data_IF_221404525822
#
_entry.id   IF_221404525822
#
_cell.length_a   1.000
_cell.length_b   1.000
_cell.length_c   1.000
_cell.angle_alpha   90.00
_cell.angle_beta   90.00
_cell.angle_gamma   90.00
#
_symmetry.space_group_name_H-M   'P 1'
#
loop_
_entity.id
_entity.type
_entity.pdbx_description
1 polymer ?
#
# COMPACT_ATOMS: atom_id res chain seq x y z
N UNK A 1 6.43 16.80 1.17
CA UNK A 1 5.54 16.18 2.30
C UNK A 1 4.96 17.77 3.23
N UNK A 2 3.37 18.03 3.93
CA UNK A 2 3.47 19.07 4.59
C UNK A 2 3.69 18.81 5.77
N UNK A 3 4.22 19.42 6.55
CA UNK A 3 5.20 19.42 7.79
C UNK A 3 3.50 19.52 8.73
N UNK A 4 2.87 20.07 8.62
CA UNK A 4 1.21 19.96 9.40
C UNK A 4 0.71 19.02 9.66
N UNK A 5 0.78 17.97 8.14
CA UNK A 5 -0.02 16.50 8.14
C UNK A 5 0.54 15.64 9.76
N UNK A 6 2.09 15.61 9.81
CA UNK A 6 2.43 14.53 10.97
C UNK A 6 2.66 15.68 11.48
N UNK A 7 2.68 15.99 12.52
CA UNK A 7 2.53 16.69 13.98
C UNK A 7 3.82 15.72 15.12
N UNK A 8 5.23 16.18 14.76
CA UNK A 8 6.30 15.44 15.25
C UNK A 8 6.92 14.55 15.01
N UNK A 9 6.65 14.35 13.29
CA UNK A 9 7.19 13.94 13.00
C UNK A 9 8.13 14.39 12.29
N UNK A 10 9.49 13.95 11.87
CA UNK A 10 10.99 14.68 11.19
C UNK A 10 10.45 13.76 9.54
N UNK A 11 11.18 14.48 8.77
CA UNK A 11 11.15 13.55 6.98
C UNK A 11 12.51 13.61 6.91
N UNK A 12 12.43 12.43 5.84
CA UNK A 12 13.85 11.98 5.56
C UNK A 12 13.78 11.48 4.05
N UNK A 13 14.73 11.17 3.17
CA UNK A 13 15.03 10.17 2.28
C UNK A 13 16.31 9.84 2.63
N UNK A 14 16.11 8.38 1.59
CA UNK A 14 17.25 7.32 1.67
C UNK A 14 17.41 7.02 0.07
N UNK A 15 18.40 7.12 -0.45
CA UNK A 15 18.91 6.76 -1.70
C UNK A 15 19.21 4.86 -2.15
N UNK A 16 17.88 4.86 -2.92
CA UNK A 16 18.40 2.77 -2.44
C UNK A 16 18.36 2.41 -4.03
N UNK A 17 19.63 2.12 -3.99
CA UNK A 17 19.72 1.74 -5.75
C UNK A 17 19.42 2.82 -6.75
N UNK A 18 18.09 2.69 -7.84
CA UNK A 18 17.76 3.49 -9.06
C UNK A 18 16.63 4.68 -8.22
N UNK A 19 16.25 4.30 -6.64
CA UNK A 19 15.58 5.06 -6.47
C UNK A 19 15.80 5.87 -5.23
N UNK A 20 15.25 6.96 -5.33
CA UNK A 20 15.09 7.74 -3.40
C UNK A 20 14.09 7.63 -3.30
N UNK A 21 13.79 7.02 -1.42
CA UNK A 21 12.73 7.06 -1.37
C UNK A 21 12.40 7.89 -0.01
N UNK A 22 11.76 8.46 0.10
CA UNK A 22 11.01 10.02 0.49
C UNK A 22 10.00 9.43 2.22
N UNK A 23 10.12 9.94 3.33
CA UNK A 23 9.15 9.12 4.62
C UNK A 23 9.48 9.99 5.57
N UNK A 24 8.49 9.82 6.38
CA UNK A 24 8.29 10.24 7.65
C UNK A 24 8.51 9.49 8.40
N UNK A 25 9.37 10.04 10.23
CA UNK A 25 9.57 9.14 11.25
C UNK A 25 9.22 9.85 12.59
N UNK A 26 8.22 9.03 13.26
CA UNK A 26 8.10 10.05 14.88
C UNK A 26 7.92 8.94 15.90
N UNK A 27 7.77 9.32 16.96
CA UNK A 27 7.48 8.06 18.05
C UNK A 27 8.46 7.32 18.34
N UNK A 28 8.37 6.64 19.93
CA UNK A 28 9.57 6.26 20.44
C UNK A 28 8.62 4.97 20.52
N UNK A 29 9.42 3.51 20.45
CA UNK A 29 9.49 1.84 20.94
C UNK A 29 9.57 1.34 19.38
N UNK A 30 8.54 -0.21 20.01
CA UNK A 30 8.56 -1.08 18.86
C UNK A 30 8.87 -0.74 16.97
N UNK A 31 9.85 -1.00 15.57
CA UNK A 31 9.11 0.04 14.77
C UNK A 31 8.20 -0.50 14.05
N UNK A 32 7.79 0.33 13.65
CA UNK A 32 6.21 -0.31 12.50
C UNK A 32 6.36 0.34 11.09
N UNK A 33 6.26 0.09 10.31
CA UNK A 33 6.58 0.72 8.84
C UNK A 33 5.06 0.47 8.21
N UNK A 34 4.67 2.05 7.73
CA UNK A 34 3.01 2.42 7.18
C UNK A 34 3.56 2.17 5.63
N UNK A 35 2.39 1.62 4.59
CA UNK A 35 3.19 2.02 3.24
C UNK A 35 1.49 2.04 2.49
N UNK A 36 1.37 3.17 2.26
CA UNK A 36 -0.10 3.88 1.21
C UNK A 36 -0.38 2.81 0.21
N UNK A 37 -1.56 3.17 -0.45
CA UNK A 37 -1.78 2.96 -1.73
C UNK A 37 -2.10 3.96 -2.77
N UNK A 38 -2.73 3.13 -4.00
CA UNK A 38 -2.82 4.32 -5.25
C UNK A 38 -4.32 5.27 -5.13
N UNK A 39 -4.51 5.97 -5.45
CA UNK A 39 -3.52 7.24 -6.20
C UNK A 39 -2.81 7.88 -5.24
N UNK A 40 -2.90 7.32 -3.83
CA UNK A 40 -2.55 8.37 -2.59
C UNK A 40 -1.09 8.51 -2.06
N UNK A 41 -0.48 9.39 -1.32
CA UNK A 41 1.02 9.52 -0.97
C UNK A 41 1.07 8.48 0.44
N UNK A 42 1.95 8.77 1.44
CA UNK A 42 2.26 8.63 2.77
C UNK A 42 0.95 9.48 3.68
N UNK A 43 0.67 10.61 3.20
CA UNK A 43 -0.38 11.41 3.45
C UNK A 43 -1.33 10.37 4.06
N UNK A 44 -2.15 9.12 3.36
CA UNK A 44 -3.24 8.54 4.03
C UNK A 44 -2.84 8.11 5.53
N UNK A 45 -1.70 8.46 5.87
CA UNK A 45 -1.65 7.71 7.28
C UNK A 45 -1.46 9.01 8.34
N UNK A 46 -2.03 10.19 7.97
CA UNK A 46 -1.71 11.47 9.00
C UNK A 46 -2.71 11.20 9.61
N UNK A 47 -3.79 10.71 9.57
CA UNK A 47 -4.27 10.17 10.99
C UNK A 47 -4.78 8.86 12.05
N UNK A 48 -3.57 8.04 11.66
CA UNK A 48 -3.18 6.86 12.16
C UNK A 48 -1.89 7.06 12.33
N UNK A 49 -0.73 7.45 11.73
CA UNK A 49 0.13 7.44 12.17
C UNK A 49 0.87 8.47 13.63
N UNK A 50 0.19 9.21 13.71
CA UNK A 50 0.15 9.89 14.90
C UNK A 50 0.07 9.45 16.24
N UNK A 51 -1.13 8.74 16.15
CA UNK A 51 -1.63 7.66 17.44
C UNK A 51 -0.92 6.71 17.79
N UNK A 52 -0.52 6.52 16.58
CA UNK A 52 0.53 5.03 16.61
C UNK A 52 2.05 5.39 17.24
N UNK A 53 2.42 6.54 17.20
CA UNK A 53 3.22 7.40 17.53
C UNK A 53 3.48 7.47 18.67
N UNK A 54 2.95 6.67 19.90
CA UNK A 54 2.54 7.74 21.02
C UNK A 54 3.18 6.10 22.23
N UNK A 55 3.40 5.00 21.11
CA UNK A 55 3.85 3.46 21.12
C UNK A 55 4.99 3.06 20.46
N UNK A 56 4.72 3.61 19.25
CA UNK A 56 6.04 2.85 18.05
C UNK A 56 6.38 3.77 17.49
N UNK A 57 7.62 3.36 17.10
CA UNK A 57 8.44 4.30 16.19
C UNK A 57 7.77 3.86 15.18
N UNK A 58 7.21 4.96 14.25
CA UNK A 58 6.11 4.69 13.31
C UNK A 58 7.44 5.86 12.00
N UNK A 59 7.65 4.55 11.10
CA UNK A 59 7.88 5.35 9.69
C UNK A 59 6.78 4.77 8.42
N UNK A 60 6.65 6.26 7.92
CA UNK A 60 5.65 5.96 6.75
C UNK A 60 6.14 6.53 5.57
N UNK A 61 6.20 6.08 4.63
CA UNK A 61 7.10 5.86 3.34
C UNK A 61 6.32 6.65 2.13
N UNK A 62 6.29 7.21 1.17
CA UNK A 62 5.88 7.26 -0.27
C UNK A 62 6.41 5.99 -0.94
N UNK A 63 5.79 5.17 -1.22
CA UNK A 63 6.62 4.01 -2.69
C UNK A 63 7.39 4.46 -3.70
N UNK A 64 8.19 3.60 -4.02
CA UNK A 64 8.73 3.98 -5.31
C UNK A 64 8.01 4.77 -6.62
N UNK A 65 8.41 5.88 -6.44
CA UNK A 65 8.19 6.49 -7.82
C UNK A 65 6.62 7.37 -7.18
N UNK A 66 6.20 7.44 -6.64
CA UNK A 66 5.07 7.86 -5.85
C UNK A 66 5.16 9.16 -4.93
N UNK A 67 4.53 9.87 -4.78
CA UNK A 67 4.63 10.83 -3.75
C UNK A 67 6.15 11.63 -3.91
N UNK A 68 6.63 11.79 -2.79
CA UNK A 68 7.80 13.11 -3.09
C UNK A 68 9.36 11.53 -3.02
N UNK A 69 8.86 10.26 -3.20
CA UNK A 69 9.67 9.00 -3.71
C UNK A 69 9.69 9.35 -5.14
N UNK A 70 10.89 8.80 -5.65
CA UNK A 70 11.46 9.23 -7.02
C UNK A 70 11.85 7.60 -7.63
N UNK A 71 11.82 7.47 -8.98
CA UNK A 71 12.00 5.87 -9.12
C UNK A 71 11.94 6.06 -10.71
N UNK A 72 13.08 4.70 -11.09
CA UNK A 72 13.47 4.99 -12.71
C UNK A 72 13.05 5.17 -13.89
N UNK A 73 12.85 5.96 -15.06
CA UNK A 73 12.31 6.32 -15.72
C UNK A 73 12.31 5.41 -17.35
N UNK A 74 11.63 4.78 -18.31
CA UNK A 74 11.50 4.12 -18.98
C UNK A 74 12.54 2.91 -19.06
N UNK A 75 12.39 2.09 -18.02
CA UNK A 75 12.70 0.83 -17.68
C UNK A 75 11.10 -0.09 -17.69
N UNK A 76 11.50 -1.55 -18.04
CA UNK A 76 10.73 -2.24 -17.66
C UNK A 76 9.59 -2.53 -16.66
N UNK A 77 8.16 -2.43 -16.55
CA UNK A 77 7.82 -3.02 -15.31
C UNK A 77 8.31 -3.68 -13.88
N UNK A 78 9.25 -4.70 -14.48
CA UNK A 78 9.58 -5.80 -13.31
C UNK A 78 10.37 -4.34 -12.41
N UNK A 79 11.29 -3.44 -12.61
CA UNK A 79 11.56 -2.31 -11.98
C UNK A 79 10.77 -1.70 -10.63
N UNK A 80 9.29 -2.09 -11.06
CA UNK A 80 8.14 -1.49 -10.29
C UNK A 80 7.56 -3.39 -9.49
N UNK A 81 8.21 -4.27 -9.69
CA UNK A 81 7.37 -5.38 -8.86
C UNK A 81 7.04 -4.92 -7.89
N UNK A 82 6.27 -5.52 -6.65
CA UNK A 82 6.55 -5.80 -5.58
C UNK A 82 7.36 -6.05 -4.51
N UNK A 83 7.96 -6.75 -5.76
CA UNK A 83 9.56 -7.03 -4.54
C UNK A 83 10.23 -6.39 -4.90
N UNK A 84 10.81 -5.59 -5.79
CA UNK A 84 11.79 -4.43 -6.14
C UNK A 84 11.36 -3.48 -4.96
N UNK A 85 9.93 -3.18 -4.75
CA UNK A 85 9.85 -2.42 -4.16
C UNK A 85 9.75 -2.64 -2.59
N UNK A 86 9.84 -3.50 -2.52
CA UNK A 86 9.50 -4.68 -0.83
C UNK A 86 11.15 -4.10 -0.75
N UNK A 87 12.30 -4.77 -1.53
CA UNK A 87 13.90 -4.23 -1.18
C UNK A 87 13.65 -3.14 -0.56
N UNK A 88 13.43 -1.93 -1.22
CA UNK A 88 13.10 -0.37 -0.90
C UNK A 88 13.62 -0.40 0.37
N UNK A 89 12.01 -0.83 0.40
CA UNK A 89 11.70 -0.50 1.99
C UNK A 89 12.58 -1.32 3.33
N UNK A 90 12.45 -2.44 2.85
CA UNK A 90 13.77 -3.22 3.67
C UNK A 90 15.13 -2.21 3.59
N UNK A 91 15.62 -1.86 2.99
CA UNK A 91 16.82 -1.05 2.98
C UNK A 91 16.28 0.51 3.48
N UNK A 92 15.56 0.88 3.55
CA UNK A 92 14.71 2.04 4.58
C UNK A 92 15.25 1.89 5.78
N UNK A 93 14.50 0.72 6.18
CA UNK A 93 13.93 0.22 7.36
C UNK A 93 16.06 0.19 8.19
N UNK A 94 16.15 -0.62 7.44
CA UNK A 94 17.95 -0.75 8.00
C UNK A 94 18.75 0.33 7.95
N UNK A 95 18.74 1.23 6.75
CA UNK A 95 19.26 2.72 6.99
C UNK A 95 18.81 3.44 8.41
N UNK A 96 17.55 3.14 8.60
CA UNK A 96 17.04 4.12 9.85
C UNK A 96 17.17 2.90 11.39
N UNK A 97 17.86 1.82 10.97
CA UNK A 97 18.59 1.02 12.02
C UNK A 97 17.80 0.05 12.64
N UNK A 98 16.46 -0.64 12.00
CA UNK A 98 15.53 -1.21 12.18
C UNK A 98 15.78 -2.62 11.53
N UNK A 99 16.07 -3.73 12.18
CA UNK A 99 16.31 -5.15 10.93
C UNK A 99 15.35 -6.10 11.49
N UNK A 100 13.69 -5.55 12.66
CA UNK A 100 12.76 -6.65 12.62
C UNK A 100 11.95 -4.95 12.85
N UNK A 101 10.57 -5.45 12.23
CA UNK A 101 9.63 -4.17 11.89
C UNK A 101 7.87 -5.00 11.88
N UNK A 102 6.96 -4.21 12.39
CA UNK A 102 5.73 -4.91 12.06
C UNK A 102 5.59 -3.60 10.74
N UNK A 103 4.68 -4.43 9.57
CA UNK A 103 4.57 -4.06 8.51
C UNK A 103 2.49 -3.37 8.10
N UNK A 104 2.24 -2.58 7.82
CA UNK A 104 0.74 -1.91 7.35
C UNK A 104 0.89 -1.49 6.25
N UNK A 105 0.50 -2.38 5.66
CA UNK A 105 -0.01 -1.69 4.11
C UNK A 105 -1.65 -1.63 3.52
N UNK A 106 -2.12 -0.62 2.89
CA UNK A 106 -2.99 -0.37 2.57
C UNK A 106 -3.03 -0.53 0.92
N UNK A 107 -4.24 -1.06 0.13
CA UNK A 107 -3.74 -1.04 -1.03
C UNK A 107 -2.53 -1.40 -2.16
N UNK A 108 -2.10 -0.95 -2.58
CA UNK A 108 -0.57 -1.20 -3.66
C UNK A 108 0.34 -1.58 -2.42
N UNK A 109 0.85 -0.45 -1.22
CA UNK A 109 1.15 -0.76 -0.18
C UNK A 109 1.29 -2.18 0.72
N UNK A 110 -0.32 -2.59 0.56
CA UNK A 110 -0.69 -3.78 1.52
C UNK A 110 0.26 -5.04 0.50
N UNK A 111 0.24 -5.06 -1.53
CA UNK A 111 1.19 -5.66 -1.63
C UNK A 111 2.50 -5.33 -1.58
N UNK A 112 2.96 -4.74 -1.05
CA UNK A 112 4.06 -4.70 -1.24
C UNK A 112 4.62 -5.31 0.08
N UNK A 113 3.72 -5.17 1.34
CA UNK A 113 3.84 -5.45 2.81
C UNK A 113 4.26 -7.41 2.75
N UNK A 114 3.12 -7.78 1.71
CA UNK A 114 3.06 -9.42 2.43
C UNK A 114 3.86 -10.20 1.22
N UNK A 115 4.18 -9.65 0.04
CA UNK A 115 5.74 -9.85 -0.60
C UNK A 115 7.07 -9.73 0.12
N UNK A 116 7.42 -8.63 1.11
CA UNK A 116 7.64 -8.13 1.36
C UNK A 116 8.29 -9.82 2.77
N UNK A 117 7.11 -9.42 3.64
CA UNK A 117 7.09 -10.64 4.73
C UNK A 117 7.25 -12.22 3.98
N UNK A 118 6.82 -12.29 2.87
CA UNK A 118 7.30 -13.22 2.11
C UNK A 118 8.46 -13.85 1.68
N UNK A 119 9.70 -12.78 1.16
CA UNK A 119 10.98 -12.71 0.73
C UNK A 119 11.79 -12.55 2.32
N UNK A 120 11.53 -11.82 3.08
CA UNK A 120 12.65 -11.65 4.32
C UNK A 120 11.46 -11.85 5.43
N UNK A 121 10.99 -13.10 5.71
CA UNK A 121 10.21 -13.47 6.92
C UNK A 121 11.18 -12.97 7.99
N UNK A 122 12.31 -13.22 8.65
CA UNK A 122 12.99 -12.39 9.56
C UNK A 122 12.79 -11.09 9.62
N UNK A 123 12.34 -10.51 9.31
CA UNK A 123 12.95 -9.06 9.07
C UNK A 123 10.84 -8.29 9.18
N UNK A 124 9.93 -8.76 8.98
CA UNK A 124 8.70 -8.86 9.33
C UNK A 124 7.82 -9.57 9.98
N UNK A 125 7.69 -8.98 11.68
CA UNK A 125 7.44 -9.49 12.89
C UNK A 125 5.76 -9.81 12.90
N UNK A 126 4.86 -8.80 11.91
CA UNK A 126 3.74 -8.99 11.49
C UNK A 126 3.43 -8.21 10.86
N UNK A 127 2.30 -8.61 10.13
CA UNK A 127 1.50 -7.90 8.82
C UNK A 127 0.51 -7.62 9.09
N UNK A 128 -0.40 -6.23 8.74
CA UNK A 128 -1.66 -5.65 8.51
C UNK A 128 -1.73 -5.73 7.32
N UNK A 129 -2.87 -6.28 6.44
CA UNK A 129 -3.23 -5.65 5.31
C UNK A 129 -4.39 -5.06 5.70
N UNK A 130 -5.10 -3.88 4.35
CA UNK A 130 -6.15 -3.47 4.27
C UNK A 130 -6.56 -2.96 2.97
N UNK A 131 -7.84 -3.64 3.23
CA UNK A 131 -8.27 -3.78 1.79
C UNK A 131 -8.27 -4.55 0.05
N UNK A 132 -7.00 -5.37 0.76
CA UNK A 132 -6.64 -6.53 -0.46
C UNK A 132 -7.06 -7.67 -0.26
N UNK A 133 -6.74 -8.79 -0.92
CA UNK A 133 -6.20 -9.79 -1.53
C UNK A 133 -5.53 -10.09 -2.14
N UNK A 134 -4.16 -11.33 -2.37
CA UNK A 134 -3.19 -11.26 -2.83
C UNK A 134 -3.22 -11.09 -4.09
N UNK A 135 -2.52 -10.67 -5.22
CA UNK A 135 -2.86 -10.22 -6.35
C UNK A 135 -3.32 -11.56 -7.32
N UNK A 136 -2.38 -12.83 -7.24
CA UNK A 136 -3.10 -14.24 -8.33
C UNK A 136 -4.78 -13.93 -7.64
N UNK A 137 -4.87 -14.31 -6.50
CA UNK A 137 -5.88 -14.01 -6.11
C UNK A 137 -7.19 -13.13 -6.56
N UNK A 138 -6.97 -11.86 -6.76
CA UNK A 138 -7.30 -10.87 -7.10
C UNK A 138 -7.88 -11.05 -9.04
N UNK A 139 -6.61 -11.18 -9.49
CA UNK A 139 -6.26 -11.82 -10.78
C UNK A 139 -7.57 -12.79 -11.44
N UNK A 140 -7.43 -14.34 -10.62
CA UNK A 140 -8.51 -15.53 -10.72
C UNK A 140 -9.81 -15.18 -10.73
N UNK A 141 -10.32 -13.96 -9.62
CA UNK A 141 -11.36 -13.52 -9.45
C UNK A 141 -12.20 -12.23 -10.63
N UNK A 142 -10.73 -11.68 -11.15
CA UNK A 142 -11.38 -10.65 -12.36
C UNK A 142 -12.76 -10.55 -13.11
N UNK A 143 -13.62 -10.34 -13.04
CA UNK A 143 -14.44 -10.59 -13.39
C UNK A 143 -15.31 -9.34 -14.63
N UNK A 144 -16.71 -9.43 -15.09
CA UNK A 144 -17.14 -8.24 -15.44
C UNK A 144 -17.47 -7.02 -14.62
N UNK A 145 -18.00 -7.40 -13.27
CA UNK A 145 -18.09 -6.52 -12.29
C UNK A 145 -16.50 -5.89 -11.70
N UNK A 146 -15.86 -6.69 -11.17
CA UNK A 146 -14.46 -6.29 -11.08
C UNK A 146 -14.06 -5.30 -12.22
N UNK A 147 -13.84 -6.09 -13.28
CA UNK A 147 -13.19 -5.06 -14.62
C UNK A 147 -14.52 -3.58 -14.50
N UNK A 148 -15.49 -3.55 -14.04
CA UNK A 148 -16.33 -2.23 -14.06
C UNK A 148 -15.85 -0.88 -13.14
N UNK A 149 -15.33 -1.62 -11.67
CA UNK A 149 -15.53 -1.12 -10.74
C UNK A 149 -14.01 -0.86 -10.30
N UNK A 150 -13.16 -1.77 -10.80
CA UNK A 150 -11.86 -1.37 -10.64
C UNK A 150 -11.57 -1.37 -12.30
N UNK A 151 -11.72 -0.69 -12.92
CA UNK A 151 -11.07 -0.22 -14.32
C UNK A 151 -10.10 -0.21 -14.58
N UNK A 152 -9.23 1.05 -13.71
CA UNK A 152 -7.81 1.51 -13.53
C UNK A 152 -6.76 -0.30 -13.30
N UNK A 153 -6.94 -1.02 -13.20
CA UNK A 153 -6.20 -2.22 -13.40
C UNK A 153 -5.77 -2.96 -14.66
N UNK A 154 -7.00 -2.36 -15.29
CA UNK A 154 -7.55 -2.40 -16.72
C UNK A 154 -6.54 -1.68 -17.77
N UNK A 155 -6.80 -0.37 -17.34
CA UNK A 155 -5.93 0.61 -18.00
C UNK A 155 -4.55 1.07 -17.85
N UNK A 156 -4.63 1.41 -16.33
CA UNK A 156 -2.84 1.65 -16.28
C UNK A 156 -1.76 0.45 -16.68
N UNK A 157 -2.65 -0.64 -16.26
CA UNK A 157 -1.47 -2.26 -16.84
C UNK A 157 -1.39 -1.89 -18.80
N UNK A 158 -2.02 -1.01 -19.33
CA UNK A 158 -1.64 -1.01 -20.66
C UNK A 158 -0.52 -0.74 -21.31
N UNK A 159 0.37 -1.65 -22.48
CA UNK A 159 1.35 -0.60 -22.78
C UNK A 159 1.65 0.88 -22.98
N UNK A 160 2.90 1.16 -22.52
CA UNK A 160 3.60 2.47 -22.39
C UNK A 160 3.08 3.08 -24.13
N UNK A 161 2.60 4.02 -24.61
CA UNK A 161 2.49 5.53 -23.54
C UNK A 161 0.83 5.56 -23.03
N UNK A 162 -0.12 4.64 -23.51
CA UNK A 162 -1.22 4.49 -23.50
C UNK A 162 -2.03 5.44 -22.32
N UNK A 163 -2.27 4.57 -21.55
CA UNK A 163 -2.80 4.99 -20.33
C UNK A 163 -2.12 6.51 -19.26
N UNK A 164 -0.30 6.50 -19.61
CA UNK A 164 0.25 8.32 -19.46
C UNK A 164 -0.38 8.80 -20.20
N UNK A 165 -0.70 9.02 -21.31
CA UNK A 165 -1.38 10.05 -22.77
C UNK A 165 -2.99 10.14 -22.53
N UNK A 166 -3.64 9.07 -21.80
CA UNK A 166 -4.75 9.35 -21.48
C UNK A 166 -5.18 10.04 -19.87
N UNK A 167 -4.29 9.85 -19.03
CA UNK A 167 -4.47 10.47 -17.88
C UNK A 167 -3.87 11.59 -17.83
N UNK A 168 -3.00 11.61 -18.54
CA UNK A 168 -1.96 13.08 -18.67
C UNK A 168 -2.78 14.58 -19.44
N UNK A 169 -3.97 13.67 -20.19
CA UNK A 169 -5.07 15.04 -20.36
C UNK A 169 -5.72 15.77 -19.47
N UNK A 170 -6.20 15.16 -18.81
CA UNK A 170 -6.44 15.90 -17.08
C UNK A 170 -6.47 15.07 -16.26
N UNK A 171 -5.17 15.45 -15.76
CA UNK A 171 -4.74 14.45 -14.70
C UNK A 171 -5.61 14.96 -13.42
N UNK A 172 -6.06 15.98 -13.09
CA UNK A 172 -6.80 16.18 -11.97
C UNK A 172 -8.65 15.53 -11.74
N UNK A 173 -8.97 15.81 -13.25
CA UNK A 173 -10.30 14.90 -13.30
C UNK A 173 -10.45 13.81 -13.04
N UNK A 174 -9.22 13.08 -13.76
CA UNK A 174 -8.68 11.44 -13.45
C UNK A 174 -8.83 11.00 -12.21
N UNK A 175 -7.82 11.45 -11.13
CA UNK A 175 -7.66 11.57 -9.79
C UNK A 175 -8.61 11.70 -9.31
N UNK A 176 -9.64 12.76 -9.50
CA UNK A 176 -10.76 13.35 -8.62
C UNK A 176 -12.01 11.75 -8.71
N UNK A 177 -12.04 11.35 -9.93
CA UNK A 177 -13.22 10.25 -10.13
C UNK A 177 -12.70 9.08 -9.50
N UNK A 178 -11.07 9.17 -9.64
CA UNK A 178 -10.70 7.61 -9.46
C UNK A 178 -11.18 7.14 -7.47
N UNK A 179 -10.70 8.68 -6.72
CA UNK A 179 -11.08 9.04 -5.34
C UNK A 179 -12.28 8.75 -5.26
N UNK A 180 -13.33 9.49 -5.66
CA UNK A 180 -14.29 9.54 -5.29
C UNK A 180 -15.19 8.17 -5.75
N UNK A 181 -14.71 7.27 -6.77
CA UNK A 181 -15.57 6.17 -6.53
C UNK A 181 -14.78 5.03 -5.41
N UNK A 182 -13.73 5.86 -5.07
CA UNK A 182 -12.91 4.39 -3.79
C UNK A 182 -13.29 5.00 -2.72
N UNK A 183 -14.01 5.76 -2.58
CA UNK A 183 -14.79 6.19 -1.21
C UNK A 183 -16.20 6.22 -1.02
N UNK A 184 -16.72 5.90 0.40
CA UNK A 184 -17.73 6.31 0.91
C UNK A 184 -18.01 7.23 1.60
N UNK A 185 -16.89 8.15 2.00
CA UNK A 185 -16.79 8.98 2.61
C UNK A 185 -16.40 10.52 1.87
N UNK A 186 -15.98 10.81 1.22
CA UNK A 186 -15.37 11.61 -0.15
C UNK A 186 -14.35 12.69 0.90
N UNK A 187 -15.38 13.32 2.02
CA UNK A 187 -14.52 14.28 2.88
C UNK A 187 -13.80 13.78 4.29
N UNK A 188 -13.42 12.42 3.84
CA UNK A 188 -12.61 11.70 4.56
C UNK A 188 -10.88 11.84 4.15
N UNK A 189 -10.95 12.54 2.95
CA UNK A 189 -9.69 12.63 2.05
C UNK A 189 -9.54 14.05 1.73
N UNK A 190 -10.74 15.34 1.75
CA UNK A 190 -10.70 16.58 1.71
C UNK A 190 -9.31 17.16 1.62
N UNK A 191 -8.92 17.15 2.98
CA UNK A 191 -7.88 18.09 3.39
C UNK A 191 -6.46 17.46 2.67
N UNK A 192 -6.36 16.02 2.26
CA UNK A 192 -5.23 15.68 1.83
C UNK A 192 -5.49 15.89 0.03
N UNK A 193 -6.41 16.26 -0.66
CA UNK A 193 -6.93 15.92 -2.19
C UNK A 193 -5.70 17.42 -2.82
N UNK A 194 -5.31 18.14 -2.39
CA UNK A 194 -4.36 18.75 -3.38
C UNK A 194 -3.43 18.58 -3.37
N UNK A 195 -2.88 17.78 -2.23
CA UNK A 195 -1.36 16.84 -2.13
C UNK A 195 -1.08 15.79 -3.01
N UNK A 196 -2.72 15.03 -3.24
CA UNK A 196 -2.53 14.07 -3.95
C UNK A 196 -2.63 14.63 -5.67
N UNK A 197 -3.62 15.15 -5.63
CA UNK A 197 -3.43 16.45 -7.19
C UNK A 197 -1.72 16.56 -7.25
N UNK A 198 -1.32 17.43 -6.54
CA UNK A 198 -0.04 17.90 -7.09
C UNK A 198 0.92 16.73 -7.08
N UNK A 199 1.06 16.07 -6.56
CA UNK A 199 2.03 14.50 -6.84
C UNK A 199 1.33 13.61 -8.49
N UNK A 200 0.00 13.75 -8.20
CA UNK A 200 -0.32 12.73 -9.49
C UNK A 200 -0.48 13.98 -11.00
N UNK A 201 -0.20 15.13 -10.84
CA UNK A 201 0.21 16.42 -11.98
C UNK A 201 1.75 15.97 -12.50
N UNK A 202 2.87 15.60 -11.80
CA UNK A 202 3.57 15.02 -12.57
C UNK A 202 3.65 14.46 -13.45
N UNK A 203 4.48 13.93 -14.55
CA UNK A 203 4.70 12.68 -15.37
C UNK A 203 4.93 11.28 -15.03
N UNK A 204 5.95 12.10 -14.30
CA UNK A 204 7.13 10.71 -13.12
C UNK A 204 6.14 9.56 -12.78
N UNK A 205 5.43 10.57 -12.13
CA UNK A 205 4.53 9.74 -10.92
C UNK A 205 3.62 8.85 -11.77
N UNK A 206 2.84 9.29 -12.38
CA UNK A 206 1.59 8.73 -13.45
C UNK A 206 2.50 7.74 -14.13
N UNK A 207 3.76 7.76 -14.64
CA UNK A 207 4.32 6.62 -14.80
C UNK A 207 4.52 5.33 -14.16
N UNK A 208 5.05 6.15 -13.44
CA UNK A 208 5.35 4.80 -12.16
C UNK A 208 4.14 3.87 -11.56
N UNK A 209 2.95 4.54 -11.60
CA UNK A 209 1.93 4.24 -11.07
C UNK A 209 1.21 2.97 -12.35
N UNK A 210 1.70 3.85 -13.34
CA UNK A 210 1.41 2.33 -14.66
C UNK A 210 1.89 1.39 -14.79
N UNK A 211 3.82 1.63 -14.19
CA UNK A 211 4.54 0.37 -14.27
C UNK A 211 4.16 -0.29 -13.16
N UNK A 212 3.56 0.21 -11.97
CA UNK A 212 3.19 -0.83 -10.80
C UNK A 212 2.23 -1.58 -11.37
N UNK A 213 1.25 -0.95 -12.47
CA UNK A 213 -0.23 -1.93 -12.14
C UNK A 213 0.24 -2.61 -13.22
N UNK A 214 1.35 -2.73 -14.14
CA UNK A 214 2.03 -3.80 -15.59
C UNK A 214 2.30 -4.26 -15.00
N UNK A 215 3.24 -4.25 -13.92
CA UNK A 215 3.89 -5.07 -12.86
C UNK A 215 3.22 -6.57 -12.01
N UNK A 216 2.11 -5.63 -11.49
CA UNK A 216 0.84 -6.20 -11.06
C UNK A 216 -0.31 -6.91 -11.77
N UNK A 217 -0.02 -7.11 -13.20
CA UNK A 217 -0.84 -7.73 -14.11
C UNK A 217 0.29 -8.57 -14.60
N UNK A 218 1.73 -8.99 -14.33
CA UNK A 218 2.78 -9.83 -15.35
C UNK A 218 3.67 -10.29 -14.18
N UNK A 219 4.94 -9.70 -13.87
CA UNK A 219 5.59 -10.37 -12.90
C UNK A 219 5.18 -10.70 -11.54
N UNK A 220 4.63 -9.68 -10.78
CA UNK A 220 4.10 -10.24 -9.61
C UNK A 220 3.13 -11.15 -9.61
N UNK A 221 2.19 -11.49 -10.56
CA UNK A 221 0.95 -12.29 -10.85
C UNK A 221 1.99 -13.86 -10.64
N UNK A 222 3.11 -13.72 -11.38
CA UNK A 222 4.19 -14.48 -11.83
C UNK A 222 4.71 -14.97 -10.54
N UNK A 223 5.26 -14.18 -9.32
CA UNK A 223 6.05 -14.50 -8.31
C UNK A 223 4.77 -14.83 -7.60
N UNK A 224 3.51 -14.27 -7.24
CA UNK A 224 2.41 -14.94 -6.35
C UNK A 224 2.21 -16.54 -7.00
N UNK A 225 2.01 -17.12 -8.22
CA UNK A 225 1.73 -18.09 -8.82
C UNK A 225 3.17 -19.16 -8.51
N UNK A 226 4.33 -18.73 -8.48
CA UNK A 226 5.45 -19.79 -7.70
C UNK A 226 5.66 -19.86 -6.15
N UNK A 227 5.43 -18.74 -5.61
CA UNK A 227 5.09 -19.13 -3.86
C UNK A 227 3.91 -19.78 -3.69
N UNK A 228 3.08 -20.07 -4.27
CA UNK A 228 1.68 -20.93 -3.81
C UNK A 228 1.81 -22.34 -4.53
N UNK A 229 3.12 -22.58 -6.03
CA UNK A 229 3.42 -23.47 -6.25
C UNK A 229 3.93 -24.46 -5.16
N UNK A 230 5.13 -23.75 -4.75
CA UNK A 230 6.10 -23.96 -3.64
C UNK A 230 5.61 -23.62 -2.24
N UNK A 231 4.31 -23.78 -2.01
CA UNK A 231 3.87 -23.74 -1.11
C UNK A 231 4.49 -22.47 -0.15
N UNK A 232 5.05 -21.31 -0.10
CA UNK A 232 5.13 -20.64 0.36
C UNK A 232 4.22 -19.55 1.43
N UNK A 233 4.48 -19.54 2.39
CA UNK A 233 3.97 -18.26 3.42
C UNK A 233 4.66 -17.82 4.41
N UNK A 234 3.58 -16.96 4.28
CA UNK A 234 3.58 -15.82 5.57
C UNK A 234 3.82 -16.23 6.78
N UNK A 235 4.86 -16.11 7.55
CA UNK A 235 5.23 -16.77 8.68
C UNK A 235 5.59 -15.85 10.01
N UNK A 236 4.74 -14.39 10.20
CA UNK A 236 4.31 -13.90 10.62
C UNK A 236 3.03 -13.54 11.12
N UNK A 237 2.24 -13.28 12.08
CA UNK A 237 0.92 -12.98 12.16
C UNK A 237 0.09 -11.92 11.35
N UNK A 238 -1.34 -12.46 10.65
CA UNK A 238 -1.29 -11.36 10.13
C UNK A 238 -3.12 -10.80 10.54
N UNK A 239 -3.07 -9.87 10.27
CA UNK A 239 -4.74 -8.77 10.36
C UNK A 239 -5.06 -8.47 8.76
N UNK A 240 -6.36 -8.90 8.65
CA UNK A 240 -6.84 -8.42 7.70
C UNK A 240 -8.19 -7.54 7.94
N UNK A 241 -8.23 -6.26 7.70
CA UNK A 241 -9.07 -5.21 7.24
C UNK A 241 -9.94 -5.07 6.27
N UNK A 242 -11.24 -4.95 6.02
CA UNK A 242 -11.35 -4.49 4.44
C UNK A 242 -12.87 -3.89 4.50
N UNK A 243 -13.52 -3.14 4.12
CA UNK A 243 -15.20 -2.51 3.84
C UNK A 243 -16.04 -3.21 3.97
N UNK A 244 -17.04 -2.86 4.95
CA UNK A 244 -18.25 -3.92 4.64
C UNK A 244 -18.98 -3.61 3.57
N UNK A 245 -18.87 -2.76 3.02
CA UNK A 245 -19.22 -1.65 2.00
C UNK A 245 -19.15 -2.77 0.37
N UNK A 246 -19.64 -2.74 -0.57
CA UNK A 246 -19.26 -3.86 -1.58
C UNK A 246 -18.22 -4.85 -1.02
N UNK A 247 -17.98 -5.36 0.08
CA UNK A 247 -17.48 -6.90 0.64
C UNK A 247 -17.92 -7.70 -0.45
N UNK A 248 -16.67 -8.52 -1.17
CA UNK A 248 -17.33 -9.59 -1.58
C UNK A 248 -17.67 -11.01 -1.22
N UNK A 249 -18.65 -11.55 -1.83
CA UNK A 249 -19.55 -13.05 -1.33
C UNK A 249 -18.30 -13.98 -0.66
N UNK A 250 -16.82 -13.67 -1.26
CA UNK A 250 -16.39 -14.65 -0.35
C UNK A 250 -15.45 -13.65 0.46
N UNK A 251 -15.52 -13.91 1.59
CA UNK A 251 -14.73 -12.83 2.69
C UNK A 251 -12.80 -13.12 2.25
N UNK A 252 -12.74 -11.70 2.48
CA UNK A 252 -11.03 -11.57 2.38
C UNK A 252 -10.52 -12.57 3.13
N UNK A 253 -10.58 -12.88 4.08
CA UNK A 253 -10.06 -13.75 5.31
C UNK A 253 -9.75 -15.10 4.18
N UNK A 254 -10.48 -15.45 3.50
CA UNK A 254 -11.03 -16.90 3.11
C UNK A 254 -9.67 -16.79 1.68
N UNK A 255 -9.25 -15.98 1.23
CA UNK A 255 -8.24 -15.82 0.14
C UNK A 255 -6.88 -15.79 0.89
N UNK A 256 -6.50 -15.14 1.39
CA UNK A 256 -5.68 -15.48 2.76
C UNK A 256 -5.24 -16.30 3.42
N UNK A 257 -6.05 -16.96 3.68
CA UNK A 257 -5.76 -18.84 4.87
C UNK A 257 -4.83 -19.57 4.02
N UNK A 258 -4.71 -19.78 2.41
CA UNK A 258 -3.61 -20.60 1.67
C UNK A 258 -2.30 -19.89 2.06
N UNK A 259 -2.21 -18.50 2.16
CA UNK A 259 -0.80 -17.48 2.21
C UNK A 259 -0.03 -17.57 3.51
N UNK A 260 -1.15 -17.78 4.25
CA UNK A 260 -0.31 -17.59 6.04
C UNK A 260 0.23 -18.93 6.77
N UNK A 261 1.38 -19.01 7.34
CA UNK A 261 1.23 -20.14 8.30
C UNK A 261 1.14 -19.92 9.73
N UNK A 262 0.74 -18.71 10.15
CA UNK A 262 0.88 -18.22 10.95
C UNK A 262 -0.25 -17.91 11.45
N UNK A 263 -0.83 -16.90 13.12
CA UNK A 263 -2.07 -16.64 13.11
C UNK A 263 -2.94 -15.55 12.34
N UNK A 264 -4.24 -15.61 11.81
CA UNK A 264 -4.89 -14.58 11.36
C UNK A 264 -6.41 -14.21 11.70
N UNK A 265 -5.94 -12.65 11.55
CA UNK A 265 -7.30 -12.39 12.53
C UNK A 265 -7.63 -11.28 10.91
N UNK A 266 -9.31 -11.13 11.39
CA UNK A 266 -9.34 -9.67 10.03
C UNK A 266 -11.20 -9.77 10.61
N UNK A 267 -11.70 -8.44 10.09
CA UNK A 267 -13.03 -8.41 9.87
C UNK A 267 -13.27 -7.30 9.03
N UNK A 268 -14.53 -7.16 8.77
CA UNK A 268 -15.50 -6.21 7.85
C UNK A 268 -15.28 -4.71 8.90
N UNK A 269 -14.86 -3.60 8.27
CA UNK A 269 -14.90 -2.13 8.92
C UNK A 269 -16.44 -1.72 8.42
N UNK A 270 -17.62 -1.34 9.14
CA UNK A 270 -18.57 -0.70 8.38
C UNK A 270 -18.32 0.87 8.17
N UNK A 271 -18.76 1.65 7.53
CA UNK A 271 -19.20 3.05 7.21
C UNK A 271 -17.92 3.50 6.80
N UNK A 272 -17.29 2.79 5.74
CA UNK A 272 -16.28 3.05 4.96
C UNK A 272 -16.00 2.21 3.57
N UNK A 273 -15.39 3.09 2.65
CA UNK A 273 -14.87 2.52 1.33
C UNK A 273 -13.60 2.34 1.23
N UNK A 274 -13.17 2.15 0.27
CA UNK A 274 -11.50 1.53 0.18
C UNK A 274 -10.47 2.21 0.84
N UNK A 275 -10.85 4.07 1.05
CA UNK A 275 -9.66 4.16 1.60
C UNK A 275 -9.59 4.26 3.06
N UNK A 276 -9.92 3.37 3.59
CA UNK A 276 -9.33 2.84 4.74
C UNK A 276 -8.99 3.91 6.08
N UNK A 277 -7.23 3.95 6.00
CA UNK A 277 -7.09 4.80 6.83
C UNK A 277 -7.70 5.92 6.61
N UNK A 278 -8.04 7.07 5.93
CA UNK A 278 -8.48 8.34 5.79
C UNK A 278 -10.11 7.98 6.48
N UNK A 279 -10.66 7.15 5.99
CA UNK A 279 -12.67 6.98 6.43
C UNK A 279 -12.67 6.09 7.21
N UNK A 280 -11.78 5.54 7.68
CA UNK A 280 -12.46 4.65 9.70
C UNK A 280 -10.87 4.30 10.23
N UNK A 281 -10.36 5.66 10.16
CA UNK A 281 -8.80 5.71 11.47
C UNK A 281 -9.36 5.35 12.85
N UNK A 282 -9.85 5.55 13.14
CA UNK A 282 -10.32 5.14 14.68
C UNK A 282 -10.64 3.02 14.63
N UNK A 283 -11.85 2.96 13.63
CA UNK A 283 -11.77 1.64 13.87
C UNK A 283 -10.90 1.16 13.04
N UNK A 284 -10.02 1.52 12.00
CA UNK A 284 -9.10 0.28 12.10
C UNK A 284 -7.33 0.63 13.30
N UNK A 285 -7.20 1.73 13.88
CA UNK A 285 -6.72 1.56 15.14
C UNK A 285 -7.27 0.96 16.24
N UNK A 286 -8.81 0.65 16.39
CA UNK A 286 -9.55 -0.40 17.18
C UNK A 286 -8.81 -1.82 17.39
N UNK A 287 -8.51 -2.13 16.07
CA UNK A 287 -7.66 -3.73 15.72
C UNK A 287 -6.46 -3.38 15.51
N UNK A 288 -6.06 -2.36 15.35
CA UNK A 288 -4.32 -2.61 14.73
C UNK A 288 -3.33 -2.04 15.77
N UNK A 289 -3.59 -1.21 16.84
CA UNK A 289 -3.22 -1.47 18.03
C UNK A 289 -3.12 -2.52 18.89
N UNK A 290 -3.94 -3.46 19.30
CA UNK A 290 -3.84 -4.70 20.24
C UNK A 290 -2.94 -5.35 19.15
N UNK A 291 -3.19 -5.60 17.74
CA UNK A 291 -2.38 -6.65 17.01
C UNK A 291 -1.13 -6.22 17.05
N UNK A 292 -0.57 -4.48 17.01
CA UNK A 292 0.87 -4.48 16.77
C UNK A 292 1.25 -4.80 18.61
N UNK A 293 0.63 -4.70 19.50
CA UNK A 293 1.51 -4.88 21.19
C UNK A 293 1.30 -6.49 21.30
N UNK A 294 0.70 -7.35 20.72
CA UNK A 294 1.04 -8.42 20.57
C UNK A 294 2.19 -9.10 19.63
N UNK A 295 2.78 -8.45 18.83
CA UNK A 295 3.46 -8.58 17.80
C UNK A 295 5.40 -8.06 17.97
N UNK A 296 5.01 -7.42 19.75
CA UNK A 296 6.64 -6.68 19.85
C UNK A 296 7.39 -6.90 20.67
#
# INVERSE_FOLDING_TARGET
MTPSAFPRFRPFEVEVGEARIAGVIGGEGPPVLLLHGYPQTSLAWRHIAPVLAQYHTVVATDLRGYGDSTGPIGVSAEAYSKRVMAQDQLAVMAHLGFNRFAVVGHDRGARVGYRMALDAPQAVSAYASLTVIPTADMWRRADRAFGLAAYHWFLLAQPYDFPERLIGADPDYFIDVTLERMALVPSAYADALDAYRQAFRRPEVRHAMCQDYRAGASIDLSHDQADLSDGRKLRCPVLVLWPEHKAPATPPLDSWRPWVGAPIYGRALPGCGHLLPEEAPDAVLADLTPFLGEAS
#
